data_IF_252079270227
#
_entry.id   IF_252079270227
#
_cell.length_a   1.000
_cell.length_b   1.000
_cell.length_c   1.000
_cell.angle_alpha   90.00
_cell.angle_beta   90.00
_cell.angle_gamma   90.00
#
_symmetry.space_group_name_H-M   'P 1'
#
loop_
_entity.id
_entity.type
_entity.pdbx_description
1 polymer ?
#
# COMPACT_ATOMS: atom_id res chain seq x y z
N UNK A 1 18.21 -24.45 -1.59
CA UNK A 1 18.93 -22.90 -1.01
C UNK A 1 18.46 -21.88 -2.62
N UNK A 2 18.35 -20.79 -2.28
CA UNK A 2 18.08 -19.99 -3.71
C UNK A 2 19.21 -19.32 -3.95
N UNK A 3 19.40 -19.45 -5.56
CA UNK A 3 20.97 -18.63 -5.82
C UNK A 3 20.79 -17.20 -5.98
N UNK A 4 22.03 -16.80 -5.34
CA UNK A 4 22.16 -15.40 -4.63
C UNK A 4 23.16 -14.88 -5.92
N UNK A 5 22.51 -13.74 -6.63
CA UNK A 5 22.82 -13.39 -7.96
C UNK A 5 23.83 -12.24 -7.54
N UNK A 6 24.98 -11.95 -8.00
CA UNK A 6 26.22 -10.80 -7.60
C UNK A 6 25.37 -9.68 -8.98
N UNK A 7 25.97 -8.59 -8.66
CA UNK A 7 25.51 -7.13 -9.13
C UNK A 7 26.11 -7.56 -10.70
N UNK A 8 27.14 -7.57 -11.03
CA UNK A 8 27.50 -7.85 -12.32
C UNK A 8 26.36 -9.03 -12.89
N UNK A 9 25.74 -10.23 -12.47
CA UNK A 9 25.61 -11.07 -13.02
C UNK A 9 24.04 -10.55 -13.28
N UNK A 10 23.37 -9.92 -12.60
CA UNK A 10 21.89 -9.57 -12.37
C UNK A 10 21.95 -8.06 -13.55
N UNK A 11 22.89 -7.59 -13.89
CA UNK A 11 22.99 -6.57 -14.85
C UNK A 11 23.25 -7.55 -16.33
N UNK A 12 23.97 -8.52 -16.38
CA UNK A 12 23.68 -9.26 -17.39
C UNK A 12 22.54 -10.28 -18.08
N UNK A 13 21.90 -10.28 -16.60
CA UNK A 13 20.32 -10.72 -16.71
C UNK A 13 19.73 -9.79 -17.49
N UNK A 14 19.98 -8.58 -17.45
CA UNK A 14 19.22 -7.47 -17.62
C UNK A 14 19.62 -6.88 -18.77
N UNK A 15 20.71 -6.79 -19.38
CA UNK A 15 20.67 -6.72 -21.10
C UNK A 15 20.41 -7.74 -21.60
N UNK A 16 20.56 -8.99 -21.01
CA UNK A 16 19.87 -10.24 -21.89
C UNK A 16 18.48 -10.06 -21.85
N UNK A 17 17.75 -9.45 -20.86
CA UNK A 17 15.78 -9.26 -21.27
C UNK A 17 15.81 -8.23 -22.24
N UNK A 18 16.70 -6.81 -22.35
CA UNK A 18 16.50 -6.37 -23.18
C UNK A 18 16.69 -6.74 -24.29
N UNK A 19 17.51 -7.33 -24.66
CA UNK A 19 17.87 -7.86 -26.61
C UNK A 19 16.92 -9.25 -26.40
N UNK A 20 16.83 -10.19 -25.80
CA UNK A 20 15.93 -11.49 -26.01
C UNK A 20 14.29 -11.16 -25.94
N UNK A 21 14.28 -10.34 -24.45
CA UNK A 21 13.14 -10.22 -24.03
C UNK A 21 12.76 -10.95 -22.76
N UNK A 22 11.55 -10.40 -21.44
CA UNK A 22 11.26 -11.27 -20.56
C UNK A 22 11.37 -12.84 -20.59
N UNK A 23 10.13 -13.07 -21.42
CA UNK A 23 9.94 -14.80 -21.47
C UNK A 23 11.01 -15.44 -21.91
N UNK A 24 11.54 -15.13 -22.59
CA UNK A 24 13.24 -16.47 -22.57
C UNK A 24 13.87 -16.00 -21.84
N UNK A 25 14.53 -14.86 -20.78
CA UNK A 25 14.71 -14.59 -19.60
C UNK A 25 14.49 -15.01 -18.34
N UNK A 26 12.91 -15.41 -18.37
CA UNK A 26 12.90 -15.81 -17.26
C UNK A 26 12.99 -17.64 -17.29
N UNK A 27 12.64 -18.01 -18.66
CA UNK A 27 13.11 -19.56 -18.44
C UNK A 27 14.43 -20.11 -18.88
N UNK A 28 15.62 -18.74 -19.11
CA UNK A 28 16.77 -18.95 -19.41
C UNK A 28 17.53 -19.53 -18.07
N UNK A 29 17.10 -18.22 -17.01
CA UNK A 29 17.81 -18.10 -15.42
C UNK A 29 16.89 -18.62 -13.99
N UNK A 30 15.76 -19.28 -14.91
CA UNK A 30 14.96 -19.30 -13.62
C UNK A 30 14.19 -18.49 -12.51
N UNK A 31 14.03 -17.22 -13.01
CA UNK A 31 13.84 -16.05 -12.53
C UNK A 31 12.28 -15.47 -12.78
N UNK A 32 11.47 -15.29 -11.39
CA UNK A 32 10.52 -14.55 -11.65
C UNK A 32 10.49 -13.36 -12.43
N UNK A 33 9.22 -12.97 -12.97
CA UNK A 33 9.33 -11.64 -14.27
C UNK A 33 8.91 -10.28 -13.04
N UNK A 34 8.60 -10.58 -11.33
CA UNK A 34 8.35 -9.66 -10.67
C UNK A 34 10.08 -9.53 -10.14
N UNK A 35 11.24 -10.62 -10.11
CA UNK A 35 12.37 -9.58 -9.78
C UNK A 35 13.25 -9.04 -10.67
N UNK A 36 12.95 -9.62 -12.16
CA UNK A 36 13.29 -8.84 -13.32
C UNK A 36 12.82 -7.42 -13.50
N UNK A 37 11.84 -6.90 -12.92
CA UNK A 37 11.07 -5.87 -13.07
C UNK A 37 11.37 -4.95 -11.72
N UNK A 38 11.64 -5.92 -10.76
CA UNK A 38 12.27 -4.54 -9.71
C UNK A 38 13.83 -3.98 -10.16
N UNK A 39 14.82 -5.69 -10.06
CA UNK A 39 16.13 -5.13 -10.71
C UNK A 39 15.93 -3.64 -11.60
N UNK A 40 15.44 -3.95 -12.71
CA UNK A 40 14.69 -2.59 -13.85
C UNK A 40 14.94 -1.29 -13.18
N UNK A 41 13.20 -1.56 -12.11
CA UNK A 41 13.49 -0.07 -11.13
C UNK A 41 14.82 0.14 -10.60
N UNK A 42 15.49 -0.61 -10.00
CA UNK A 42 16.34 -0.55 -8.50
C UNK A 42 17.38 0.10 -9.65
N UNK A 43 17.85 -0.44 -10.67
CA UNK A 43 18.61 0.38 -11.45
C UNK A 43 18.56 1.67 -12.30
N UNK A 44 17.22 2.06 -12.71
CA UNK A 44 16.90 3.35 -13.26
C UNK A 44 16.95 4.83 -11.91
N UNK A 45 16.64 3.98 -10.79
CA UNK A 45 16.86 4.78 -9.52
C UNK A 45 18.22 5.29 -8.81
N UNK A 46 18.98 3.81 -9.33
CA UNK A 46 20.25 3.86 -8.79
C UNK A 46 21.43 2.52 -9.24
N UNK A 47 22.20 2.77 -9.68
CA UNK A 47 23.08 1.38 -10.08
C UNK A 47 23.42 0.81 -8.81
N UNK A 48 23.82 1.17 -7.61
CA UNK A 48 24.37 0.51 -6.31
C UNK A 48 23.25 -0.02 -6.09
N UNK A 49 21.87 -0.13 -5.97
CA UNK A 49 21.17 -0.59 -5.65
C UNK A 49 20.84 -2.00 -6.29
N UNK A 50 21.22 -2.56 -7.03
CA UNK A 50 21.51 -4.12 -7.67
C UNK A 50 22.26 -4.90 -6.30
N UNK A 51 22.96 -3.83 -5.45
CA UNK A 51 23.97 -4.61 -4.64
C UNK A 51 22.74 -5.12 -3.48
N UNK A 52 23.31 -6.61 -2.83
CA UNK A 52 22.65 -6.85 -1.80
C UNK A 52 22.49 -6.14 -0.58
N UNK A 53 21.04 -6.17 -0.20
CA UNK A 53 21.02 -5.00 1.10
C UNK A 53 20.38 -3.68 0.80
N UNK A 54 21.54 -3.10 -0.63
CA UNK A 54 20.61 -1.73 -0.76
C UNK A 54 19.48 -1.62 -1.91
N UNK A 55 19.17 -2.14 -2.81
CA UNK A 55 17.66 -2.14 -3.26
C UNK A 55 17.02 -2.08 -2.31
N UNK A 56 15.47 -1.43 -2.88
CA UNK A 56 14.31 -1.39 -2.72
C UNK A 56 13.63 -2.54 -2.25
N UNK A 57 13.38 -2.37 -0.79
CA UNK A 57 12.92 -3.40 0.12
C UNK A 57 11.55 -3.96 -0.10
N UNK A 58 10.88 -5.05 -0.61
CA UNK A 58 9.52 -5.33 -0.66
C UNK A 58 8.68 -5.11 0.62
N UNK A 59 9.00 -4.62 1.91
CA UNK A 59 8.56 -4.12 3.14
C UNK A 59 8.38 -2.85 3.18
N UNK A 60 7.31 -2.52 2.07
CA UNK A 60 6.30 -1.47 2.10
C UNK A 60 5.69 -2.22 3.28
N UNK A 61 6.00 -1.48 4.94
CA UNK A 61 4.44 -1.77 5.17
C UNK A 61 3.72 -1.10 4.44
N UNK A 62 2.99 -2.05 3.75
CA UNK A 62 1.48 -1.43 2.72
C UNK A 62 0.93 -0.84 4.17
N UNK A 63 0.66 -0.07 4.60
CA UNK A 63 -0.25 0.78 5.44
C UNK A 63 -1.59 0.04 5.43
N UNK A 64 -2.02 -0.74 6.18
CA UNK A 64 -3.17 -1.18 5.94
C UNK A 64 -3.77 0.08 5.79
N UNK A 65 -4.55 -0.30 4.67
CA UNK A 65 -5.83 0.94 4.58
C UNK A 65 -7.08 -0.06 5.42
N UNK A 66 -7.06 0.32 6.69
CA UNK A 66 -7.79 -0.50 7.55
C UNK A 66 -9.13 -0.23 6.89
N UNK A 67 -9.48 -0.89 6.10
CA UNK A 67 -10.73 -1.21 6.26
C UNK A 67 -11.64 -1.22 7.23
N UNK A 68 -12.32 -0.38 7.57
CA UNK A 68 -13.05 -0.02 8.50
C UNK A 68 -14.38 -0.68 8.22
N UNK A 69 -14.33 -1.61 8.00
CA UNK A 69 -16.07 -2.13 7.75
C UNK A 69 -16.60 -2.67 8.93
N UNK A 70 -16.11 -2.43 10.04
CA UNK A 70 -16.35 -3.20 11.42
C UNK A 70 -14.86 -2.70 12.47
N UNK A 71 -14.74 -2.09 13.15
CA UNK A 71 -13.93 -1.53 13.86
C UNK A 71 -14.16 -2.82 14.95
N UNK A 72 -13.81 -4.13 15.26
CA UNK A 72 -14.42 -5.24 16.28
C UNK A 72 -13.60 -4.68 17.43
N UNK A 73 -13.76 -5.16 18.42
CA UNK A 73 -12.98 -5.18 20.17
C UNK A 73 -11.72 -5.50 19.91
N UNK A 74 -11.85 -6.41 18.99
CA UNK A 74 -10.22 -7.40 19.03
C UNK A 74 -9.46 -6.37 18.30
N UNK A 75 -9.97 -5.41 17.21
CA UNK A 75 -9.15 -4.64 16.71
C UNK A 75 -8.65 -3.47 16.75
N UNK A 76 -9.52 -2.97 18.10
CA UNK A 76 -8.73 -1.85 18.92
C UNK A 76 -7.97 -1.88 19.83
N UNK A 77 -7.54 -3.17 20.29
CA UNK A 77 -6.67 -3.36 21.59
C UNK A 77 -5.21 -3.78 20.28
N UNK A 78 -4.79 -3.74 18.95
CA UNK A 78 -4.16 -4.02 18.41
C UNK A 78 -3.02 -2.70 18.30
N UNK A 79 -4.22 -1.72 18.21
CA UNK A 79 -3.96 -0.40 17.32
C UNK A 79 -3.23 0.41 18.13
N UNK A 80 -2.08 1.39 17.83
CA UNK A 80 -1.64 2.22 18.11
C UNK A 80 -2.12 3.23 19.28
N UNK A 81 -1.53 3.86 19.74
CA UNK A 81 -1.88 5.17 20.33
C UNK A 81 -2.14 6.38 19.68
N UNK A 82 -1.63 6.16 18.67
CA UNK A 82 -2.29 7.99 17.38
C UNK A 82 -3.04 7.26 16.91
N UNK A 83 -3.23 5.71 16.25
CA UNK A 83 -5.00 5.23 15.52
C UNK A 83 -5.78 5.78 16.37
N UNK A 84 -5.84 5.01 17.77
CA UNK A 84 -6.96 5.71 18.23
C UNK A 84 -6.98 7.13 19.08
N UNK A 85 -6.24 7.48 19.03
CA UNK A 85 -6.65 8.92 19.05
C UNK A 85 -7.32 9.69 17.42
N UNK A 86 -6.45 8.95 16.54
CA UNK A 86 -7.51 9.46 15.15
C UNK A 86 -9.26 9.03 15.33
N UNK A 87 -9.24 8.16 15.16
CA UNK A 87 -10.53 7.08 15.79
C UNK A 87 -11.36 7.88 16.29
N UNK A 88 -10.71 8.36 17.60
CA UNK A 88 -11.57 9.27 18.14
C UNK A 88 -12.05 10.44 18.22
N UNK A 89 -11.21 11.62 17.43
CA UNK A 89 -11.28 12.63 17.01
C UNK A 89 -12.74 12.54 15.66
N UNK A 90 -12.44 11.76 14.85
CA UNK A 90 -13.09 11.33 13.99
C UNK A 90 -14.40 11.04 14.57
N UNK A 91 -14.58 10.25 15.72
CA UNK A 91 -15.84 10.03 16.24
C UNK A 91 -16.30 10.97 16.70
N UNK A 92 -15.90 12.33 17.14
CA UNK A 92 -16.39 13.39 17.97
C UNK A 92 -16.71 14.25 16.92
N UNK A 93 -15.81 14.25 15.68
CA UNK A 93 -16.67 15.01 14.33
C UNK A 93 -17.45 14.56 13.97
N UNK A 94 -18.15 13.39 13.69
CA UNK A 94 -19.08 12.59 13.00
C UNK A 94 -20.17 12.76 13.82
N UNK A 95 -20.34 13.17 15.30
CA UNK A 95 -21.08 12.82 16.34
C UNK A 95 -22.18 14.48 16.09
N UNK A 96 -21.21 15.58 15.65
CA UNK A 96 -21.94 16.58 15.49
C UNK A 96 -23.06 16.19 14.23
N UNK A 97 -22.55 15.82 13.65
CA UNK A 97 -23.45 15.77 12.23
C UNK A 97 -24.44 14.58 12.32
N UNK A 98 -24.54 13.83 12.88
CA UNK A 98 -25.58 12.35 13.45
C UNK A 98 -27.18 12.90 13.72
N UNK A 99 -27.85 14.35 14.02
CA UNK A 99 -28.59 14.39 14.50
C UNK A 99 -28.98 15.63 13.31
N UNK A 100 -28.30 15.66 12.11
CA UNK A 100 -28.47 16.68 10.90
C UNK A 100 -29.19 16.05 9.77
N UNK A 101 -29.30 17.10 8.81
CA UNK A 101 -30.64 17.27 7.95
C UNK A 101 -29.34 15.82 7.24
N UNK A 102 -30.09 15.30 6.07
CA UNK A 102 -29.02 14.01 5.05
C UNK A 102 -28.09 15.28 4.04
N UNK A 103 -28.45 16.33 3.62
CA UNK A 103 -27.89 16.79 3.11
C UNK A 103 -26.74 17.41 3.98
N UNK A 104 -26.72 17.89 5.09
CA UNK A 104 -25.04 18.34 6.03
C UNK A 104 -24.37 17.17 6.20
N UNK A 105 -24.97 15.78 6.30
CA UNK A 105 -24.36 14.88 6.89
C UNK A 105 -23.73 14.61 5.20
N UNK A 106 -24.28 14.65 4.02
CA UNK A 106 -23.55 14.15 2.77
C UNK A 106 -22.32 15.32 2.82
N UNK A 107 -22.55 16.59 3.26
CA UNK A 107 -21.00 17.52 3.10
C UNK A 107 -20.00 17.25 3.91
N UNK A 108 -20.41 16.75 4.98
CA UNK A 108 -19.46 16.14 5.64
C UNK A 108 -18.96 15.01 5.43
N UNK A 109 -19.18 14.32 4.67
CA UNK A 109 -18.99 12.70 3.88
C UNK A 109 -17.82 13.12 2.84
N UNK A 110 -17.67 14.42 1.99
CA UNK A 110 -17.45 15.38 1.40
C UNK A 110 -16.47 15.59 1.67
N UNK A 111 -16.49 16.52 3.27
CA UNK A 111 -15.75 17.21 3.68
C UNK A 111 -14.18 15.93 4.27
N UNK A 112 -14.86 14.64 4.81
CA UNK A 112 -13.66 14.07 5.29
C UNK A 112 -13.02 13.17 4.86
N UNK A 113 -13.87 13.24 2.96
CA UNK A 113 -13.02 12.04 2.13
C UNK A 113 -12.28 12.12 1.66
N UNK A 114 -10.96 13.42 2.13
CA UNK A 114 -9.84 13.39 1.59
C UNK A 114 -8.68 12.34 2.23
N UNK A 115 -9.25 12.09 3.37
CA UNK A 115 -8.53 11.69 5.05
C UNK A 115 -9.49 10.03 4.99
N UNK A 116 -10.50 10.15 5.10
CA UNK A 116 -11.38 8.71 5.41
C UNK A 116 -11.87 8.25 4.09
N UNK A 117 -12.50 6.99 4.54
CA UNK A 117 -13.25 6.37 3.10
C UNK A 117 -14.34 6.72 3.19
N UNK A 118 -14.93 6.74 1.90
CA UNK A 118 -16.42 7.56 1.82
C UNK A 118 -17.42 6.23 2.34
N UNK A 119 -17.23 4.86 2.05
CA UNK A 119 -18.31 3.73 2.48
C UNK A 119 -18.14 3.94 3.80
N UNK A 120 -17.08 4.18 4.56
CA UNK A 120 -17.27 4.06 6.51
C UNK A 120 -17.76 5.86 6.87
N UNK A 121 -17.92 6.28 6.15
CA UNK A 121 -18.40 8.04 6.67
C UNK A 121 -19.64 7.44 6.34
N UNK A 122 -20.19 6.76 5.34
CA UNK A 122 -21.42 6.61 4.80
C UNK A 122 -22.78 5.81 5.79
N UNK A 123 -21.76 4.73 5.91
CA UNK A 123 -21.88 3.66 7.22
C UNK A 123 -22.48 4.41 8.94
N UNK A 124 -21.47 5.49 9.22
CA UNK A 124 -21.36 5.71 10.01
C UNK A 124 -22.37 7.14 10.58
N UNK A 125 -22.93 7.69 9.49
CA UNK A 125 -23.80 8.61 8.96
C UNK A 125 -25.40 8.25 9.10
N UNK A 126 -25.10 7.08 9.39
CA UNK A 126 -26.43 6.44 8.30
C UNK A 126 -27.06 6.55 6.92
N UNK A 127 -25.93 7.19 5.97
CA UNK A 127 -26.47 7.41 4.23
C UNK A 127 -26.11 6.18 3.29
N UNK A 128 -26.85 6.33 2.67
CA UNK A 128 -26.81 5.29 1.29
C UNK A 128 -26.01 5.95 0.76
N UNK A 129 -24.85 5.36 -0.03
CA UNK A 129 -24.26 6.15 -1.27
C UNK A 129 -25.23 6.37 -2.83
#
# INVERSE_FOLDING_TARGET
>A
MAKQWNKNEKLEILTFAELNGIKLTVQKYNIAKSTIHRWRVDVQNNFDNLEWGRGSQSKQKTKRRISISTIDSNDVKKMSRSELEEIAKLHFALKKYEAKTIKEKFFAVNKLSTDYSVDFLCRKLGITR
#
